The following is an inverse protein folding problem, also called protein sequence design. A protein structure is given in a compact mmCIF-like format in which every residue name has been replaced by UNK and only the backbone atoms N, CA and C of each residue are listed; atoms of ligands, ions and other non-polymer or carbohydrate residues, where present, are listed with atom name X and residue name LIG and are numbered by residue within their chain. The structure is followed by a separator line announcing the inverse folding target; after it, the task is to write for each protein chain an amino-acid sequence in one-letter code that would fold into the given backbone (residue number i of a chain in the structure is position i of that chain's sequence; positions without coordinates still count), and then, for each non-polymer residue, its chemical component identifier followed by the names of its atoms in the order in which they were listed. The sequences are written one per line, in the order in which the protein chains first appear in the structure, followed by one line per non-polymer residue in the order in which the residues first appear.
data_IF_948379309157
#
_entry.id   IF_948379309157
#
_cell.length_a   1.000
_cell.length_b   1.000
_cell.length_c   1.000
_cell.angle_alpha   90.00
_cell.angle_beta   90.00
_cell.angle_gamma   90.00
#
_symmetry.space_group_name_H-M   'P 1'
#
loop_
_entity.id
_entity.type
_entity.pdbx_description
1 polymer ?
#
# COMPACT_ATOMS: atom_id res chain seq x y z
N UNK A 1 -45.67 -32.90 -27.48
CA UNK A 1 -44.60 -32.49 -28.90
C UNK A 1 -43.14 -32.75 -28.45
N UNK A 2 -42.07 -33.62 -28.49
CA UNK A 2 -40.79 -33.59 -28.07
C UNK A 2 -39.88 -33.17 -29.45
N UNK A 3 -38.70 -32.41 -28.82
CA UNK A 3 -37.46 -32.36 -29.58
C UNK A 3 -37.05 -32.62 -31.20
N UNK A 4 -36.56 -31.59 -31.80
CA UNK A 4 -35.05 -31.98 -32.82
C UNK A 4 -34.17 -31.07 -32.11
N UNK A 5 -32.57 -31.24 -31.69
CA UNK A 5 -31.37 -31.02 -31.83
C UNK A 5 -31.14 -31.20 -33.38
N UNK A 6 -29.89 -30.66 -33.67
CA UNK A 6 -29.47 -31.03 -35.35
C UNK A 6 -28.06 -31.06 -34.74
N UNK A 7 -26.95 -31.99 -34.47
CA UNK A 7 -25.78 -31.73 -35.40
C UNK A 7 -25.37 -32.22 -36.39
N UNK A 8 -24.58 -32.22 -37.40
CA UNK A 8 -24.05 -32.77 -38.56
C UNK A 8 -22.93 -31.78 -39.32
N UNK A 9 -21.20 -32.09 -38.60
CA UNK A 9 -20.52 -32.79 -39.22
C UNK A 9 -20.43 -32.88 -40.49
N UNK A 10 -18.53 -32.40 -40.79
CA UNK A 10 -17.79 -31.79 -41.56
C UNK A 10 -18.16 -32.78 -42.92
N UNK A 11 -17.30 -32.17 -44.29
CA UNK A 11 -16.52 -32.84 -45.12
C UNK A 11 -15.15 -32.18 -45.57
N UNK A 12 -13.87 -32.68 -45.41
CA UNK A 12 -12.74 -32.17 -45.77
C UNK A 12 -12.35 -32.15 -47.65
N UNK A 13 -12.34 -32.07 -48.46
CA UNK A 13 -11.70 -32.32 -49.70
C UNK A 13 -10.27 -31.52 -49.53
N UNK A 14 -9.54 -32.27 -49.53
CA UNK A 14 -7.72 -32.36 -50.09
C UNK A 14 -7.74 -32.24 -51.73
N UNK A 15 -6.89 -31.56 -52.39
CA UNK A 15 -6.19 -32.06 -53.92
C UNK A 15 -4.60 -31.39 -53.87
N UNK A 16 -3.83 -31.50 -54.39
CA UNK A 16 -2.87 -30.92 -54.60
C UNK A 16 -2.45 -29.93 -55.75
N UNK A 17 -1.25 -29.31 -55.11
CA UNK A 17 -0.11 -28.94 -55.92
C UNK A 17 -0.26 -28.19 -57.56
N UNK A 18 0.01 -26.87 -57.38
CA UNK A 18 1.18 -26.78 -58.87
C UNK A 18 1.66 -25.76 -58.31
N UNK A 19 3.56 -25.72 -58.83
CA UNK A 19 4.05 -24.77 -58.62
C UNK A 19 4.51 -23.73 -59.67
N UNK A 20 5.04 -22.59 -59.64
CA UNK A 20 5.88 -21.96 -60.18
C UNK A 20 5.64 -20.20 -59.77
N UNK A 21 7.11 -19.45 -59.60
CA UNK A 21 7.75 -18.40 -59.27
C UNK A 21 6.61 -16.89 -60.03
N UNK A 22 6.89 -16.05 -59.13
CA UNK A 22 7.38 -14.54 -59.77
C UNK A 22 8.14 -13.65 -58.63
N UNK A 23 9.29 -13.50 -58.96
CA UNK A 23 9.55 -12.31 -58.11
C UNK A 23 9.17 -11.24 -58.13
N UNK A 24 9.29 -10.30 -56.95
CA UNK A 24 9.09 -8.90 -57.72
C UNK A 24 10.22 -7.63 -58.13
N UNK A 25 10.62 -7.26 -58.81
CA UNK A 25 11.58 -6.51 -58.94
C UNK A 25 12.44 -5.30 -58.05
N UNK A 26 13.57 -5.48 -58.17
CA UNK A 26 14.41 -3.97 -57.59
C UNK A 26 14.66 -3.39 -58.78
N UNK A 27 14.96 -2.11 -59.04
CA UNK A 27 15.44 -1.20 -59.31
C UNK A 27 15.42 0.30 -58.74
N UNK A 28 16.65 0.56 -57.73
CA UNK A 28 17.58 1.37 -58.61
C UNK A 28 18.09 3.12 -58.32
N UNK A 29 18.83 3.45 -57.55
CA UNK A 29 18.75 5.00 -57.59
C UNK A 29 18.92 5.63 -58.42
N UNK A 30 18.17 7.46 -58.27
CA UNK A 30 19.27 8.07 -58.72
C UNK A 30 18.58 9.90 -58.19
N UNK A 31 19.39 10.13 -57.86
CA UNK A 31 19.91 11.56 -57.81
C UNK A 31 18.93 12.70 -58.37
N UNK A 32 18.12 13.64 -57.45
CA UNK A 32 17.65 14.54 -58.27
C UNK A 32 17.35 15.96 -57.53
N UNK A 33 17.65 17.14 -57.24
CA UNK A 33 17.73 17.99 -56.41
C UNK A 33 15.94 18.66 -56.25
N UNK A 34 15.55 18.80 -55.37
CA UNK A 34 14.71 20.57 -54.94
C UNK A 34 14.90 21.15 -53.67
N UNK A 35 14.96 22.18 -53.70
CA UNK A 35 15.16 22.94 -53.14
C UNK A 35 14.34 23.10 -52.22
N UNK A 36 14.24 23.16 -50.49
CA UNK A 36 13.41 23.55 -49.37
C UNK A 36 13.76 25.07 -48.90
N UNK A 37 13.00 25.93 -48.74
CA UNK A 37 13.33 27.16 -48.02
C UNK A 37 14.08 27.52 -46.76
N UNK A 38 14.84 28.28 -46.66
CA UNK A 38 15.28 28.56 -45.32
C UNK A 38 14.78 29.08 -44.31
N UNK A 39 14.29 29.31 -43.69
CA UNK A 39 13.71 29.55 -42.25
C UNK A 39 15.39 30.14 -41.33
N UNK A 40 15.92 31.26 -41.85
CA UNK A 40 16.99 31.35 -40.45
C UNK A 40 16.68 31.74 -39.23
N UNK A 41 16.86 30.95 -38.33
CA UNK A 41 16.79 31.39 -36.65
C UNK A 41 18.10 31.35 -36.27
N UNK A 42 18.14 32.58 -35.17
CA UNK A 42 19.72 32.92 -34.61
C UNK A 42 20.22 32.78 -33.87
N UNK A 43 21.43 31.66 -34.25
CA UNK A 43 22.30 31.35 -32.59
C UNK A 43 23.04 32.25 -32.36
N UNK A 44 22.67 32.92 -31.22
CA UNK A 44 22.92 33.88 -29.99
C UNK A 44 22.16 34.66 -28.99
N UNK A 45 21.88 33.32 -27.37
CA UNK A 45 20.90 33.55 -26.34
C UNK A 45 20.49 32.17 -26.33
N UNK A 46 20.85 31.56 -25.34
CA UNK A 46 21.45 31.89 -24.23
C UNK A 46 22.30 30.74 -23.81
N UNK A 47 23.55 31.06 -23.18
CA UNK A 47 24.06 29.92 -22.65
C UNK A 47 24.05 30.15 -20.97
N UNK A 48 22.96 29.21 -20.40
CA UNK A 48 23.08 29.35 -19.22
C UNK A 48 22.99 27.46 -18.76
N UNK A 49 23.36 27.27 -17.77
CA UNK A 49 23.88 25.87 -17.99
C UNK A 49 22.01 25.48 -16.34
N UNK A 50 22.08 24.56 -17.67
CA UNK A 50 20.95 23.43 -16.60
C UNK A 50 21.40 23.55 -15.01
N UNK A 51 20.70 23.43 -14.30
CA UNK A 51 21.14 23.56 -12.49
C UNK A 51 20.57 22.32 -12.60
N UNK A 52 21.18 21.12 -11.79
CA UNK A 52 20.97 20.15 -11.57
C UNK A 52 19.25 20.06 -10.63
N UNK A 53 18.53 19.46 -10.74
CA UNK A 53 17.27 19.53 -9.94
C UNK A 53 17.71 18.43 -8.59
N UNK A 54 17.94 18.75 -7.93
CA UNK A 54 18.50 18.19 -6.11
C UNK A 54 17.03 17.37 -6.49
N UNK A 55 18.09 16.06 -6.05
CA UNK A 55 16.90 14.53 -5.54
C UNK A 55 16.75 14.96 -4.66
N UNK A 56 15.58 15.01 -3.97
CA UNK A 56 15.11 14.80 -2.72
C UNK A 56 15.61 13.16 -2.30
N UNK A 57 16.09 13.83 -0.82
CA UNK A 57 16.97 12.30 0.05
C UNK A 57 15.69 11.85 0.28
N UNK A 58 14.99 10.48 -0.44
CA UNK A 58 14.27 9.10 0.34
C UNK A 58 14.82 8.91 1.31
N UNK A 59 13.95 8.45 2.14
CA UNK A 59 14.46 8.12 3.76
C UNK A 59 15.22 6.62 3.64
N UNK A 60 15.43 6.04 2.65
CA UNK A 60 16.44 5.08 2.20
C UNK A 60 17.68 5.22 1.50
N UNK A 61 18.06 6.67 1.44
CA UNK A 61 19.66 6.98 0.92
C UNK A 61 20.22 7.84 2.17
N UNK A 62 19.87 7.59 3.17
CA UNK A 62 21.02 8.60 4.83
C UNK A 62 21.52 7.60 4.80
N UNK A 63 22.99 7.29 4.34
CA UNK A 63 24.30 7.31 4.64
C UNK A 63 24.82 9.19 5.36
N UNK A 64 25.04 8.74 6.84
CA UNK A 64 25.64 9.32 7.68
C UNK A 64 25.97 9.83 8.91
N UNK A 65 26.80 9.49 9.86
CA UNK A 65 27.80 9.98 11.46
C UNK A 65 27.04 9.66 12.50
N UNK A 66 27.30 8.76 13.32
CA UNK A 66 27.51 8.55 14.63
C UNK A 66 28.47 9.34 15.59
N UNK A 67 27.92 10.15 16.08
CA UNK A 67 29.13 10.68 17.20
C UNK A 67 28.67 10.17 18.75
N UNK A 68 29.41 9.29 19.09
CA UNK A 68 29.27 8.45 21.06
C UNK A 68 29.09 10.04 21.51
N UNK A 69 28.33 9.92 22.09
CA UNK A 69 28.26 10.80 23.81
C UNK A 69 27.29 10.02 24.92
N UNK A 70 27.37 10.56 25.48
CA UNK A 70 27.34 9.11 26.95
C UNK A 70 25.93 8.80 27.74
N UNK A 71 25.52 7.63 28.21
CA UNK A 71 24.81 7.45 28.61
C UNK A 71 24.28 8.44 29.59
N UNK A 72 22.43 8.26 29.42
CA UNK A 72 21.40 8.98 30.49
C UNK A 72 21.02 10.40 30.09
N UNK A 73 20.28 10.44 28.39
CA UNK A 73 19.24 11.42 28.46
C UNK A 73 18.14 10.64 27.39
N UNK A 74 16.75 10.88 27.63
CA UNK A 74 16.24 10.61 26.55
C UNK A 74 16.11 11.95 25.84
N UNK A 75 16.70 11.47 24.47
CA UNK A 75 16.10 13.22 24.01
C UNK A 75 15.34 12.89 22.54
N UNK A 76 14.07 13.23 22.47
CA UNK A 76 13.21 13.60 21.65
C UNK A 76 14.19 14.80 20.46
N UNK A 77 14.59 13.97 19.05
CA UNK A 77 15.10 14.94 18.15
C UNK A 77 14.29 15.89 17.36
N UNK A 78 14.97 16.92 17.72
CA UNK A 78 14.05 18.25 16.79
C UNK A 78 13.97 18.48 15.34
N UNK A 79 13.00 18.96 14.80
CA UNK A 79 13.05 19.79 13.81
C UNK A 79 13.11 19.25 12.38
N UNK A 80 11.92 19.09 11.91
CA UNK A 80 11.12 19.26 10.43
C UNK A 80 10.81 19.99 10.30
N UNK A 81 11.96 21.37 9.93
CA UNK A 81 11.23 22.88 9.80
C UNK A 81 10.86 23.54 8.48
N UNK A 82 11.11 22.41 7.39
CA UNK A 82 10.60 22.93 6.01
C UNK A 82 9.87 22.27 5.69
N UNK A 83 8.66 22.00 5.73
CA UNK A 83 7.80 22.02 5.11
C UNK A 83 6.52 23.16 5.13
N UNK A 84 6.48 24.15 5.61
CA UNK A 84 5.49 25.17 6.52
C UNK A 84 6.12 26.61 5.46
N UNK A 85 6.09 26.22 3.90
CA UNK A 85 6.41 27.99 3.13
C UNK A 85 5.88 27.22 1.97
N UNK A 86 4.38 27.48 1.58
CA UNK A 86 3.82 27.89 0.26
C UNK A 86 3.11 29.21 0.90
N UNK A 87 3.95 29.76 -0.12
CA UNK A 87 3.28 31.66 0.12
C UNK A 87 2.32 31.99 -0.58
N UNK A 88 1.29 32.74 -0.37
CA UNK A 88 0.13 32.95 -0.52
C UNK A 88 -0.05 33.64 -1.89
N UNK A 89 0.91 33.76 -2.74
CA UNK A 89 0.70 34.35 -3.94
C UNK A 89 0.41 32.60 -5.09
N UNK A 90 0.69 31.78 -4.25
CA UNK A 90 0.62 30.26 -4.76
C UNK A 90 -0.94 29.58 -4.94
N UNK A 91 -1.48 30.00 -4.39
CA UNK A 91 -2.70 29.74 -4.15
C UNK A 91 -3.78 30.72 -4.82
N UNK A 92 -3.62 31.83 -4.93
CA UNK A 92 -3.83 32.76 -5.70
C UNK A 92 -4.14 32.31 -7.31
N UNK A 93 -3.57 31.89 -8.06
CA UNK A 93 -3.60 31.40 -9.23
C UNK A 93 -3.75 30.64 -9.81
N UNK A 94 -5.21 29.90 -9.30
CA UNK A 94 -6.04 28.94 -9.63
C UNK A 94 -7.12 29.84 -10.31
N UNK A 95 -7.31 30.01 -11.68
CA UNK A 95 -8.54 30.70 -12.26
C UNK A 95 -9.55 29.59 -11.79
N UNK A 96 -10.92 29.87 -11.90
CA UNK A 96 -11.83 29.54 -11.62
C UNK A 96 -12.08 28.90 -13.48
N UNK A 97 -11.65 27.21 -12.97
CA UNK A 97 -12.49 26.31 -13.95
C UNK A 97 -14.45 26.31 -13.80
N UNK A 98 -15.05 26.43 -14.65
CA UNK A 98 -16.16 26.40 -14.73
C UNK A 98 -17.15 25.35 -13.42
N UNK A 99 -18.03 25.61 -13.18
CA UNK A 99 -18.96 24.57 -12.38
C UNK A 99 -19.50 23.63 -13.24
N UNK A 100 -18.80 22.60 -13.47
CA UNK A 100 -19.18 21.51 -13.99
C UNK A 100 -19.45 20.35 -12.69
N UNK A 101 -21.10 19.92 -12.57
CA UNK A 101 -20.99 18.97 -11.51
C UNK A 101 -19.91 17.45 -11.52
N UNK A 102 -19.49 17.34 -10.47
CA UNK A 102 -18.62 16.10 -10.60
C UNK A 102 -19.16 15.03 -10.98
N UNK A 103 -19.00 14.54 -12.15
CA UNK A 103 -19.63 12.55 -11.82
C UNK A 103 -19.46 11.95 -11.11
N UNK A 104 -20.66 11.81 -10.35
CA UNK A 104 -20.82 10.96 -8.96
C UNK A 104 -20.94 9.75 -8.97
N UNK A 105 -20.23 9.39 -10.06
CA UNK A 105 -20.41 7.76 -10.35
C UNK A 105 -18.61 7.21 -9.39
N UNK A 106 -17.79 7.92 -8.83
CA UNK A 106 -16.52 7.23 -8.22
C UNK A 106 -16.39 7.89 -6.84
N UNK A 107 -17.38 8.79 -6.19
CA UNK A 107 -16.97 9.37 -4.89
C UNK A 107 -17.71 9.17 -3.90
N UNK A 108 -18.02 7.93 -3.49
CA UNK A 108 -18.72 7.85 -1.82
C UNK A 108 -17.74 8.23 -0.91
N UNK A 109 -17.93 9.86 -0.38
CA UNK A 109 -17.60 10.35 0.70
C UNK A 109 -18.12 9.67 1.92
N UNK A 110 -17.47 8.67 3.07
CA UNK A 110 -18.09 8.10 4.04
C UNK A 110 -18.91 9.24 4.84
N UNK A 111 -20.05 9.55 4.87
CA UNK A 111 -20.62 10.55 5.45
C UNK A 111 -19.80 10.85 7.22
N UNK A 112 -19.76 11.61 7.54
CA UNK A 112 -19.12 12.18 9.18
C UNK A 112 -20.46 11.28 10.01
N UNK A 113 -21.41 10.99 10.07
CA UNK A 113 -22.40 10.34 10.78
C UNK A 113 -22.25 9.05 10.73
N UNK A 114 -21.03 8.04 9.85
CA UNK A 114 -20.73 6.83 9.52
C UNK A 114 -19.82 6.65 10.68
N UNK A 115 -20.01 5.69 11.63
CA UNK A 115 -18.93 5.09 12.47
C UNK A 115 -17.57 5.05 12.74
N UNK A 116 -17.46 4.79 11.24
CA UNK A 116 -16.10 4.69 10.66
C UNK A 116 -15.40 6.07 9.93
N UNK A 117 -16.21 7.07 10.40
CA UNK A 117 -16.02 8.28 9.68
C UNK A 117 -14.64 9.11 10.23
N UNK A 118 -13.26 9.08 9.57
CA UNK A 118 -11.89 9.00 10.00
C UNK A 118 -11.55 8.27 10.22
N UNK A 119 -11.59 7.03 9.91
CA UNK A 119 -11.02 5.89 10.43
C UNK A 119 -9.96 5.56 9.89
N UNK A 120 -8.93 5.04 10.34
CA UNK A 120 -7.10 4.30 9.53
C UNK A 120 -6.50 3.72 10.06
N UNK A 121 -5.97 2.74 9.09
CA UNK A 121 -4.96 1.68 9.79
C UNK A 121 -3.80 2.07 10.54
N UNK A 122 -3.68 1.58 11.20
CA UNK A 122 -2.44 1.97 12.68
C UNK A 122 -1.28 0.78 12.48
N UNK A 123 -1.75 -0.49 12.87
CA UNK A 123 -0.36 -1.21 13.29
C UNK A 123 -1.15 -2.69 12.65
N UNK A 124 -0.14 -2.99 11.95
CA UNK A 124 -0.36 -4.52 11.90
C UNK A 124 0.50 -5.45 12.92
N UNK A 125 -0.10 -6.46 13.36
CA UNK A 125 0.36 -6.94 14.76
C UNK A 125 0.79 -8.73 13.94
N UNK A 126 1.92 -9.26 14.03
CA UNK A 126 2.78 -10.27 13.32
C UNK A 126 3.54 -10.74 14.99
N UNK A 127 3.22 -12.34 14.87
CA UNK A 127 3.87 -13.47 15.85
C UNK A 127 5.16 -13.20 15.32
N UNK A 128 6.46 -13.64 16.33
CA UNK A 128 7.84 -13.59 15.87
C UNK A 128 8.63 -14.67 17.02
N UNK A 129 9.17 -15.60 16.09
CA UNK A 129 10.01 -16.72 16.80
C UNK A 129 10.94 -16.09 17.78
N UNK A 130 11.54 -15.05 17.19
CA UNK A 130 13.00 -14.29 17.76
C UNK A 130 12.92 -12.80 17.19
N UNK A 131 12.52 -12.05 18.40
CA UNK A 131 12.08 -10.67 18.08
C UNK A 131 13.18 -9.99 17.79
N UNK A 132 14.41 -9.91 18.25
CA UNK A 132 16.05 -9.01 17.87
C UNK A 132 16.32 -9.47 16.32
N UNK A 133 16.28 -11.25 16.16
CA UNK A 133 16.54 -11.06 14.31
C UNK A 133 15.45 -9.99 13.22
N UNK A 134 14.19 -10.43 13.80
CA UNK A 134 13.11 -9.58 13.32
C UNK A 134 14.00 -7.92 12.96
N UNK A 135 13.98 -7.37 14.53
CA UNK A 135 14.85 -6.00 13.96
C UNK A 135 15.07 -5.47 13.68
N UNK A 136 16.20 -6.70 14.32
CA UNK A 136 17.82 -6.33 12.81
C UNK A 136 17.34 -6.33 11.45
N UNK A 137 16.49 -7.69 11.05
CA UNK A 137 15.59 -7.51 9.45
C UNK A 137 15.46 -6.14 8.92
N UNK A 138 14.30 -5.74 9.66
CA UNK A 138 13.83 -4.75 9.21
C UNK A 138 14.22 -3.19 9.23
N UNK A 139 15.35 -3.11 10.42
CA UNK A 139 16.28 -2.38 10.76
C UNK A 139 16.86 -1.93 9.78
N UNK A 140 17.76 -3.08 8.96
CA UNK A 140 18.58 -2.89 7.49
C UNK A 140 17.37 -2.70 6.40
N UNK A 141 16.16 -2.56 6.56
CA UNK A 141 15.15 -2.16 5.31
C UNK A 141 14.99 -0.56 5.79
N UNK A 142 15.54 -0.57 6.36
CA UNK A 142 15.42 0.93 7.01
C UNK A 142 14.10 1.63 8.00
N UNK A 143 13.87 0.90 8.30
CA UNK A 143 12.70 1.00 9.39
C UNK A 143 13.09 1.27 10.62
N UNK A 144 12.87 1.80 11.56
CA UNK A 144 13.00 2.62 12.70
C UNK A 144 12.17 1.59 13.97
N UNK A 145 12.95 1.45 15.28
CA UNK A 145 12.16 0.72 16.36
C UNK A 145 11.18 1.88 17.10
N UNK A 146 9.98 2.06 17.18
CA UNK A 146 9.40 3.07 17.23
C UNK A 146 9.09 3.02 18.89
N UNK A 147 8.89 1.64 19.55
CA UNK A 147 8.68 1.43 20.48
C UNK A 147 8.93 0.10 21.37
N UNK A 148 9.32 -0.03 22.18
CA UNK A 148 9.33 -2.17 22.47
C UNK A 148 8.64 -1.87 24.07
N UNK A 149 7.62 -2.95 23.96
CA UNK A 149 7.10 -3.87 25.42
C UNK A 149 7.59 -4.41 25.88
N UNK A 150 7.97 -4.75 26.74
CA UNK A 150 8.92 -6.23 27.27
C UNK A 150 7.94 -6.42 28.79
N UNK A 151 7.38 -7.43 28.72
CA UNK A 151 6.32 -7.94 29.87
C UNK A 151 6.65 -9.47 29.86
N UNK A 152 6.59 -10.18 31.45
CA UNK A 152 6.74 -11.69 31.63
C UNK A 152 6.35 -12.44 30.35
N UNK A 153 5.43 -12.07 29.98
CA UNK A 153 3.97 -12.68 29.11
C UNK A 153 4.85 -12.99 27.71
N UNK A 154 5.21 -11.59 26.90
CA UNK A 154 5.61 -11.41 25.81
C UNK A 154 6.50 -9.88 25.56
N UNK A 155 7.58 -9.92 24.70
CA UNK A 155 8.40 -9.15 24.40
C UNK A 155 7.39 -8.42 22.83
N UNK A 156 7.61 -7.20 22.84
CA UNK A 156 7.39 -6.55 21.24
C UNK A 156 7.99 -5.45 20.82
N UNK A 157 7.80 -5.19 19.69
CA UNK A 157 8.59 -4.09 19.06
C UNK A 157 7.83 -3.58 17.62
N UNK A 158 6.87 -2.14 17.82
CA UNK A 158 6.50 -1.70 17.19
C UNK A 158 7.69 -0.81 16.03
N UNK A 159 7.37 -0.91 14.50
CA UNK A 159 8.77 -0.30 13.69
C UNK A 159 7.81 -0.30 12.74
N UNK A 160 8.15 0.96 12.36
CA UNK A 160 7.79 1.93 11.13
C UNK A 160 8.75 3.07 10.43
N UNK A 161 8.17 3.36 9.50
CA UNK A 161 9.21 4.77 8.49
C UNK A 161 8.98 5.77 9.01
N UNK A 162 8.38 6.20 10.02
CA UNK A 162 8.39 7.23 10.56
C UNK A 162 7.30 7.30 11.60
N UNK A 163 6.87 8.44 12.17
CA UNK A 163 6.19 8.84 13.31
C UNK A 163 4.48 7.98 13.70
N UNK A 164 4.44 7.45 14.96
CA UNK A 164 3.18 6.94 14.78
C UNK A 164 1.91 7.93 14.90
N UNK A 165 2.58 9.15 15.57
CA UNK A 165 1.86 10.09 15.94
C UNK A 165 0.80 10.45 14.51
N UNK A 166 -0.35 11.40 14.68
CA UNK A 166 -0.58 12.29 13.75
C UNK A 166 -0.65 11.49 12.62
N UNK A 167 -0.69 10.04 12.68
CA UNK A 167 -0.95 8.99 11.18
C UNK A 167 -0.07 9.20 10.17
N UNK A 168 1.10 9.29 10.05
CA UNK A 168 1.83 9.47 9.15
C UNK A 168 2.23 8.28 8.72
N UNK A 169 2.27 7.34 9.17
CA UNK A 169 2.69 5.83 8.92
C UNK A 169 1.83 4.67 9.67
N UNK A 170 1.41 3.72 9.06
CA UNK A 170 1.33 2.08 9.01
C UNK A 170 2.47 1.92 9.93
N UNK A 171 2.68 1.31 11.18
CA UNK A 171 3.49 0.37 11.87
C UNK A 171 3.46 -1.22 11.93
N UNK A 172 4.30 -2.19 11.63
CA UNK A 172 4.43 -3.40 11.71
C UNK A 172 4.90 -3.60 13.45
N UNK A 173 3.97 -3.95 14.08
CA UNK A 173 4.37 -4.36 15.44
C UNK A 173 5.16 -6.37 15.26
N UNK A 174 5.68 -6.60 16.19
CA UNK A 174 6.42 -7.98 16.40
C UNK A 174 6.59 -8.19 17.46
N UNK A 175 5.53 -9.39 17.75
CA UNK A 175 5.11 -9.71 19.32
C UNK A 175 6.11 -11.24 19.79
N UNK A 176 6.76 -11.37 20.27
CA UNK A 176 7.01 -12.77 20.73
C UNK A 176 7.16 -13.11 22.13
N UNK A 177 6.12 -14.26 22.09
CA UNK A 177 5.43 -15.06 23.13
C UNK A 177 5.76 -16.63 23.18
N UNK A 178 5.26 -17.02 24.02
CA UNK A 178 6.01 -18.93 24.63
C UNK A 178 5.28 -19.73 22.90
N UNK A 179 4.36 -19.24 22.61
CA UNK A 179 3.01 -19.74 21.34
C UNK A 179 4.21 -19.72 20.10
N UNK A 180 4.26 -21.05 19.60
CA UNK A 180 5.02 -21.43 18.42
C UNK A 180 4.05 -20.72 17.28
N UNK A 181 4.66 -20.29 16.06
CA UNK A 181 4.19 -19.68 15.28
C UNK A 181 4.16 -20.66 14.06
N UNK A 182 3.38 -20.15 13.47
CA UNK A 182 2.23 -21.06 11.82
C UNK A 182 1.84 -20.32 11.20
N UNK A 183 2.66 -19.87 10.12
CA UNK A 183 2.48 -19.26 8.75
C UNK A 183 0.58 -19.22 8.78
N UNK A 184 0.59 -20.66 8.30
CA UNK A 184 -0.46 -20.46 7.46
C UNK A 184 -0.22 -20.39 6.09
N UNK A 185 -1.64 -20.30 5.32
CA UNK A 185 -1.81 -19.64 3.87
C UNK A 185 -2.11 -18.42 3.52
N UNK A 186 -3.10 -17.40 4.73
CA UNK A 186 -3.60 -16.51 4.76
C UNK A 186 -2.88 -15.53 4.90
N UNK A 187 -2.04 -15.18 5.69
CA UNK A 187 -0.63 -13.97 5.21
C UNK A 187 0.07 -13.69 4.20
N UNK A 188 -0.34 -12.81 3.02
CA UNK A 188 0.38 -13.27 2.29
C UNK A 188 1.42 -11.94 2.26
N UNK A 189 2.08 -11.25 3.63
CA UNK A 189 3.13 -10.98 3.15
C UNK A 189 2.67 -9.05 3.23
N UNK A 190 3.79 -8.40 3.31
CA UNK A 190 3.79 -6.74 3.24
C UNK A 190 4.78 -6.48 2.29
N UNK A 191 4.14 -5.40 1.42
CA UNK A 191 4.60 -4.43 0.04
C UNK A 191 5.26 -3.88 0.61
N UNK A 192 6.78 -3.26 0.20
CA UNK A 192 7.16 -2.02 0.45
C UNK A 192 7.53 -1.44 -0.95
N UNK A 193 7.22 -0.19 -1.19
CA UNK A 193 7.66 0.39 -2.13
C UNK A 193 9.39 0.97 -2.06
N UNK A 194 9.90 0.85 -3.38
CA UNK A 194 11.48 1.00 -2.89
C UNK A 194 12.08 1.62 -4.32
N UNK A 195 13.18 2.76 -4.18
CA UNK A 195 13.08 2.97 -5.53
C UNK A 195 14.33 2.06 -6.43
N UNK A 196 14.85 1.58 -5.78
CA UNK A 196 15.43 0.14 -6.49
C UNK A 196 15.18 -0.96 -5.63
N UNK A 197 14.46 -1.72 -6.30
CA UNK A 197 14.79 -3.25 -6.07
C UNK A 197 15.45 -4.16 -5.37
N UNK A 198 16.81 -3.63 -6.97
CA UNK A 198 17.74 -4.82 -6.24
C UNK A 198 18.54 -4.45 -5.07
N UNK A 199 18.43 -3.17 -4.84
CA UNK A 199 19.48 -2.68 -3.86
C UNK A 199 18.53 -3.31 -2.31
N UNK A 200 17.28 -3.01 -2.67
CA UNK A 200 16.47 -3.08 -1.42
C UNK A 200 16.73 -5.12 -1.10
N UNK A 201 16.67 -5.85 -2.52
CA UNK A 201 16.75 -7.15 -2.00
C UNK A 201 18.14 -7.46 -1.37
N UNK A 202 19.24 -6.93 -2.19
CA UNK A 202 20.95 -7.27 -1.39
C UNK A 202 20.81 -6.75 0.32
N UNK A 203 19.85 -5.89 0.64
CA UNK A 203 19.94 -5.85 2.11
C UNK A 203 19.42 -6.43 2.91
N UNK A 204 17.91 -7.05 2.47
CA UNK A 204 17.10 -8.11 2.90
C UNK A 204 18.07 -8.94 2.79
N UNK A 205 18.95 -9.90 1.85
CA UNK A 205 19.54 -11.03 1.86
C UNK A 205 20.80 -10.70 2.66
N UNK A 206 21.63 -9.77 3.07
CA UNK A 206 22.53 -9.59 3.66
C UNK A 206 22.30 -9.21 5.36
N UNK A 207 20.95 -9.13 5.71
CA UNK A 207 20.46 -8.98 6.96
C UNK A 207 19.41 -10.61 7.37
N UNK A 208 20.21 -11.24 6.68
CA UNK A 208 19.55 -12.58 6.81
C UNK A 208 18.18 -13.07 6.11
N UNK A 209 17.64 -12.43 5.23
CA UNK A 209 16.69 -12.81 4.00
C UNK A 209 16.64 -13.82 3.16
N UNK A 210 15.89 -14.56 2.90
CA UNK A 210 15.99 -15.52 1.50
C UNK A 210 15.00 -15.12 0.48
N UNK A 211 15.34 -14.99 -0.97
CA UNK A 211 15.10 -14.68 -1.83
C UNK A 211 14.22 -16.02 -2.11
N UNK A 212 13.02 -15.26 -2.69
CA UNK A 212 11.57 -16.23 -3.17
C UNK A 212 11.30 -16.25 -4.21
N UNK A 213 11.41 -14.94 -5.42
CA UNK A 213 11.11 -14.50 -6.07
C UNK A 213 12.24 -13.60 -6.76
N UNK A 214 13.13 -13.87 -7.52
CA UNK A 214 14.14 -12.95 -7.96
C UNK A 214 13.48 -11.83 -8.77
N UNK A 215 14.39 -10.65 -8.81
CA UNK A 215 13.56 -9.13 -9.55
C UNK A 215 13.75 -9.51 -10.73
N UNK A 216 12.05 -9.31 -10.76
CA UNK A 216 11.65 -9.25 -12.28
C UNK A 216 10.78 -8.58 -12.62
N UNK A 217 10.94 -8.29 -14.05
CA UNK A 217 9.90 -7.18 -14.27
C UNK A 217 8.73 -7.93 -15.04
N UNK A 218 7.47 -7.87 -14.16
CA UNK A 218 6.04 -8.43 -14.73
C UNK A 218 5.42 -7.48 -15.06
N UNK A 219 4.38 -7.73 -16.52
CA UNK A 219 3.37 -6.78 -17.25
C UNK A 219 1.91 -7.43 -16.45
N UNK A 220 1.40 -6.81 -15.65
CA UNK A 220 -0.31 -7.16 -15.66
C UNK A 220 -0.87 -6.59 -16.91
N UNK A 221 -1.76 -6.79 -17.03
CA UNK A 221 -2.91 -6.17 -17.41
C UNK A 221 -3.93 -4.77 -16.93
N UNK A 222 -4.46 -4.32 -17.49
CA UNK A 222 -5.54 -3.06 -17.25
C UNK A 222 -6.25 -3.29 -16.22
N UNK A 223 -6.31 -2.17 -15.09
CA UNK A 223 -6.67 -2.05 -13.97
C UNK A 223 -8.13 -2.08 -13.93
N UNK A 224 -8.82 -2.53 -13.61
CA UNK A 224 -10.68 -2.77 -13.51
C UNK A 224 -11.00 -1.29 -12.97
N UNK A 225 -10.36 -1.44 -11.51
CA UNK A 225 -10.83 0.02 -10.54
C UNK A 225 -9.00 1.02 -10.59
N UNK A 226 -8.92 2.03 -10.87
CA UNK A 226 -9.82 2.32 -11.70
C UNK A 226 -9.95 2.06 -13.03
N UNK A 227 -11.31 2.40 -13.95
CA UNK A 227 -10.86 1.64 -15.36
C UNK A 227 -10.19 2.39 -16.06
N UNK A 228 -9.23 1.00 -16.87
CA UNK A 228 -7.96 1.57 -17.41
C UNK A 228 -8.50 1.20 -19.08
N UNK A 229 -7.72 1.94 -20.00
CA UNK A 229 -8.09 0.73 -21.37
C UNK A 229 -7.98 -0.93 -21.38
N UNK A 230 -8.82 -1.40 -21.91
CA UNK A 230 -8.31 -2.68 -22.22
C UNK A 230 -7.20 -3.26 -22.41
N UNK A 231 -6.17 -2.12 -23.50
CA UNK A 231 -4.91 -2.50 -24.05
C UNK A 231 -3.85 -1.73 -23.41
N UNK A 232 -4.18 -0.93 -22.20
CA UNK A 232 -3.27 -0.80 -21.08
C UNK A 232 -2.24 -1.73 -20.63
N UNK A 233 -1.18 -1.98 -20.33
CA UNK A 233 0.17 -2.65 -20.05
C UNK A 233 0.48 -1.68 -18.87
N UNK A 234 0.51 -2.39 -17.34
CA UNK A 234 1.02 -1.93 -16.17
C UNK A 234 1.95 -2.78 -15.68
N UNK A 235 3.62 -2.27 -15.72
CA UNK A 235 4.83 -2.51 -16.35
C UNK A 235 5.55 -2.43 -14.54
N UNK A 236 5.79 -3.89 -13.80
CA UNK A 236 5.97 -3.32 -12.27
C UNK A 236 7.34 -4.18 -12.21
N UNK A 237 8.28 -3.53 -11.52
CA UNK A 237 9.72 -4.57 -11.56
C UNK A 237 9.07 -5.02 -9.88
N UNK A 238 9.05 -6.11 -9.74
CA UNK A 238 9.28 -6.24 -8.49
C UNK A 238 10.08 -7.83 -7.73
N UNK A 239 10.53 -7.82 -6.48
CA UNK A 239 10.53 -9.49 -6.21
C UNK A 239 10.34 -9.66 -4.80
N UNK A 240 10.27 -11.18 -4.34
CA UNK A 240 9.87 -11.67 -3.34
C UNK A 240 10.98 -11.95 -2.46
N UNK A 241 11.38 -11.65 -0.78
CA UNK A 241 12.04 -12.19 0.17
C UNK A 241 11.39 -12.56 1.28
N UNK A 242 11.79 -13.87 1.88
CA UNK A 242 11.23 -13.76 3.24
C UNK A 242 12.20 -13.31 4.08
N UNK A 243 11.80 -12.54 5.10
CA UNK A 243 12.21 -12.69 6.30
C UNK A 243 12.76 -13.72 7.59
N UNK A 244 13.72 -13.52 8.40
CA UNK A 244 13.89 -14.82 9.53
C UNK A 244 12.74 -15.53 9.76
N UNK A 245 11.69 -14.95 10.05
CA UNK A 245 10.56 -16.14 10.68
C UNK A 245 9.91 -16.70 9.34
N UNK A 246 9.98 -16.32 7.96
CA UNK A 246 9.18 -16.82 6.79
C UNK A 246 8.08 -15.92 6.18
N UNK A 247 7.91 -14.95 6.95
CA UNK A 247 7.27 -13.62 6.27
C UNK A 247 7.27 -13.61 5.03
N UNK A 248 6.54 -13.06 3.90
CA UNK A 248 6.81 -12.59 2.47
C UNK A 248 7.02 -11.01 2.68
N UNK A 249 8.04 -10.45 2.33
CA UNK A 249 8.48 -9.19 2.32
C UNK A 249 8.72 -8.84 0.49
N UNK A 250 7.44 -8.48 -0.05
CA UNK A 250 7.42 -7.94 -1.51
C UNK A 250 8.14 -6.37 -2.01
N UNK A 251 9.27 -6.35 -2.63
CA UNK A 251 9.58 -5.38 -2.88
C UNK A 251 9.13 -5.00 -4.12
N UNK A 252 8.86 -3.55 -4.61
CA UNK A 252 8.26 -3.07 -5.93
C UNK A 252 8.86 -1.72 -6.31
N UNK A 253 9.21 -1.70 -7.43
CA UNK A 253 10.01 -0.48 -7.86
C UNK A 253 8.99 0.74 -8.29
N UNK A 254 9.19 2.09 -7.28
CA UNK A 254 8.06 3.01 -7.32
C UNK A 254 8.82 4.09 -6.86
N UNK A 255 7.98 5.04 -6.67
CA UNK A 255 8.49 6.58 -5.86
C UNK A 255 6.69 6.38 -5.30
N UNK A 256 6.88 6.57 -3.82
CA UNK A 256 5.90 6.45 -2.93
C UNK A 256 5.97 7.41 -2.27
N UNK A 257 5.13 8.53 -1.36
CA UNK A 257 5.30 9.23 -0.01
C UNK A 257 5.40 8.27 0.60
N UNK A 258 4.68 7.24 1.34
CA UNK A 258 4.94 6.18 2.07
C UNK A 258 5.58 5.00 1.35
N UNK A 259 6.64 4.69 2.27
CA UNK A 259 7.16 3.24 1.74
C UNK A 259 6.17 1.71 2.07
N UNK A 260 5.77 1.94 3.12
CA UNK A 260 4.40 0.67 3.19
C UNK A 260 3.44 0.81 2.56
N UNK A 261 3.49 -0.25 1.16
CA UNK A 261 2.53 0.33 0.42
C UNK A 261 0.97 -0.48 0.84
N UNK A 262 1.48 -1.56 1.02
CA UNK A 262 0.04 -2.61 1.24
C UNK A 262 0.62 -3.84 2.11
N UNK A 263 -0.07 -4.22 2.64
CA UNK A 263 -0.55 -5.74 3.69
C UNK A 263 -1.48 -6.85 2.49
N UNK A 264 -0.34 -7.59 2.28
CA UNK A 264 -1.11 -8.73 1.55
C UNK A 264 -1.98 -10.11 2.49
N UNK A 265 -3.79 -9.91 1.97
CA UNK A 265 -4.57 -11.03 2.97
C UNK A 265 -5.09 -11.65 1.97
N UNK A 266 -4.41 -13.37 2.12
CA UNK A 266 -5.26 -14.03 1.07
C UNK A 266 -6.96 -13.72 1.46
N UNK A 267 -7.87 -14.17 1.03
CA UNK A 267 -9.02 -13.91 0.48
C UNK A 267 -9.62 -15.18 -0.19
N UNK A 268 -10.91 -15.75 0.47
CA UNK A 268 -11.27 -16.77 -0.32
C UNK A 268 -12.49 -16.41 -1.41
N UNK A 269 -13.16 -15.43 -0.88
CA UNK A 269 -14.43 -14.82 -1.57
C UNK A 269 -14.50 -13.04 -1.63
N UNK A 270 -13.64 -12.66 -2.82
CA UNK A 270 -13.37 -11.29 -3.13
C UNK A 270 -14.23 -10.30 -2.93
N UNK A 271 -15.81 -10.68 -3.31
CA UNK A 271 -16.83 -9.94 -3.17
C UNK A 271 -17.35 -9.79 -1.46
N UNK A 272 -17.43 -10.24 -0.91
CA UNK A 272 -17.89 -10.92 0.64
C UNK A 272 -16.68 -10.18 1.34
N UNK A 273 -15.40 -10.25 1.23
CA UNK A 273 -14.45 -9.43 2.06
C UNK A 273 -14.58 -7.69 1.61
N UNK A 274 -14.88 -7.59 0.06
CA UNK A 274 -14.64 -6.35 -0.13
C UNK A 274 -16.17 -5.62 0.44
N UNK A 275 -16.87 -6.44 0.79
CA UNK A 275 -18.54 -5.79 0.77
C UNK A 275 -17.93 -5.44 2.77
N UNK A 276 -17.71 -6.73 3.48
CA UNK A 276 -17.08 -6.44 4.71
C UNK A 276 -16.19 -5.01 4.91
N UNK A 277 -15.18 -4.88 4.27
CA UNK A 277 -14.30 -3.90 4.67
C UNK A 277 -14.95 -2.74 3.78
N UNK A 278 -15.84 -2.66 3.04
CA UNK A 278 -16.60 -1.41 3.06
C UNK A 278 -17.69 -0.90 4.42
N UNK A 279 -17.84 -1.79 4.84
CA UNK A 279 -18.74 -1.28 6.25
C UNK A 279 -17.85 -0.81 7.54
N UNK A 280 -16.63 -1.07 7.31
CA UNK A 280 -15.21 -0.27 7.99
C UNK A 280 -14.98 0.78 7.52
N UNK A 281 -15.59 1.56 6.46
CA UNK A 281 -15.36 2.90 6.26
C UNK A 281 -14.19 3.23 4.63
N UNK A 282 -14.24 1.40 4.99
CA UNK A 282 -13.10 1.43 3.43
C UNK A 282 -13.22 1.65 2.04
N UNK A 283 -12.38 1.65 1.19
CA UNK A 283 -12.91 2.02 -0.60
C UNK A 283 -12.03 1.22 -1.07
N UNK A 284 -12.60 0.56 -2.28
CA UNK A 284 -11.66 0.33 -3.13
C UNK A 284 -10.74 0.73 -4.09
N UNK A 285 -9.47 0.67 -3.85
CA UNK A 285 -8.57 1.92 -4.58
C UNK A 285 -8.28 1.31 -6.02
N UNK A 286 -7.91 0.07 -5.86
CA UNK A 286 -7.32 -0.42 -7.09
C UNK A 286 -7.93 -2.06 -7.08
N UNK A 287 -8.05 -2.42 -8.36
CA UNK A 287 -8.66 -3.73 -8.94
C UNK A 287 -7.82 -4.19 -9.67
N UNK A 288 -7.38 -5.54 -9.78
CA UNK A 288 -6.84 -5.47 -10.79
C UNK A 288 -6.59 -7.45 -11.08
N UNK A 289 -7.09 -8.04 -12.42
CA UNK A 289 -7.17 -9.21 -12.52
C UNK A 289 -5.41 -9.27 -12.63
N UNK A 290 -4.58 -10.63 -12.21
CA UNK A 290 -3.45 -10.68 -12.49
C UNK A 290 -2.60 -11.27 -13.82
N UNK A 291 -3.54 -12.30 -14.25
CA UNK A 291 -3.34 -13.80 -15.64
C UNK A 291 -3.11 -12.42 -16.49
N UNK A 292 -2.03 -12.85 -17.35
CA UNK A 292 -1.89 -14.41 -17.27
C UNK A 292 -0.67 -15.15 -16.32
N UNK A 293 0.38 -13.67 -15.36
CA UNK A 293 1.26 -13.33 -14.88
C UNK A 293 1.16 -14.58 -13.22
N UNK A 294 -0.03 -14.22 -12.75
CA UNK A 294 -0.08 -14.79 -11.35
C UNK A 294 -1.82 -15.35 -11.81
N UNK A 295 -2.46 -16.08 -11.42
CA UNK A 295 -3.65 -16.88 -10.92
C UNK A 295 -4.48 -16.47 -10.14
N UNK A 296 -4.41 -14.91 -10.10
CA UNK A 296 -5.23 -14.20 -9.06
C UNK A 296 -5.94 -12.98 -9.62
N UNK A 297 -7.19 -12.85 -8.76
CA UNK A 297 -7.45 -11.32 -8.02
C UNK A 297 -6.86 -10.49 -7.45
N UNK A 298 -6.78 -9.12 -7.79
CA UNK A 298 -5.75 -8.32 -6.61
C UNK A 298 -6.89 -7.31 -6.45
N UNK A 299 -7.24 -7.05 -5.28
CA UNK A 299 -7.97 -5.55 -4.94
C UNK A 299 -7.60 -5.29 -3.41
N UNK A 300 -7.24 -4.06 -3.47
CA UNK A 300 -6.80 -2.86 -2.66
C UNK A 300 -7.70 -2.21 -2.10
N UNK A 301 -8.01 -2.38 -0.97
CA UNK A 301 -8.97 -1.92 -0.25
C UNK A 301 -7.88 -0.75 1.18
N UNK A 302 -8.72 0.08 1.70
CA UNK A 302 -8.33 1.20 2.16
C UNK A 302 -8.85 2.54 2.77
N UNK A 303 -8.56 3.25 3.31
CA UNK A 303 -9.26 4.20 3.88
C UNK A 303 -9.19 6.27 2.77
N UNK A 304 -7.73 5.80 2.21
CA UNK A 304 -7.34 6.86 1.92
C UNK A 304 -8.11 7.11 0.44
N UNK A 305 -7.93 8.05 -0.03
CA UNK A 305 -8.79 8.85 -1.14
C UNK A 305 -7.49 10.65 -1.61
N UNK A 306 -6.51 10.30 -1.33
CA UNK A 306 -5.72 11.64 -1.16
C UNK A 306 -6.00 12.82 -0.49
N UNK A 307 -6.69 12.35 0.86
CA UNK A 307 -7.19 13.71 1.39
C UNK A 307 -6.33 13.73 2.60
N UNK A 308 -6.10 14.93 2.94
CA UNK A 308 -5.25 15.71 3.81
C UNK A 308 -6.42 16.24 4.52
N UNK A 309 -6.70 15.67 6.00
CA UNK A 309 -7.42 16.11 7.14
C UNK A 309 -6.70 17.25 7.67
N UNK A 310 -7.66 18.41 7.21
CA UNK A 310 -7.31 19.88 8.03
C UNK A 310 -7.62 19.99 9.69
N UNK A 311 -7.57 19.42 10.83
CA UNK A 311 -7.68 19.40 12.25
C UNK A 311 -7.58 20.53 12.76
N UNK A 312 -7.98 21.55 13.21
CA UNK A 312 -7.97 22.31 13.89
C UNK A 312 -8.01 22.23 15.50
N UNK A 313 -7.15 22.27 16.18
CA UNK A 313 -6.31 21.97 17.79
C UNK A 313 -6.38 23.45 17.92
N UNK A 314 -7.19 23.67 19.14
CA UNK A 314 -7.07 24.93 19.87
C UNK A 314 -5.98 24.72 21.14
N UNK A 315 -5.00 25.00 20.61
CA UNK A 315 -3.84 25.22 21.58
C UNK A 315 -3.83 26.01 22.82
N UNK A 316 -4.53 25.49 24.13
CA UNK A 316 -5.11 26.29 25.48
C UNK A 316 -4.67 27.19 25.93
N UNK A 317 -3.21 27.08 25.55
CA UNK A 317 -2.19 28.27 25.85
C UNK A 317 -2.45 29.51 25.08
N UNK A 318 -2.34 29.20 23.74
CA UNK A 318 -2.06 30.40 22.81
C UNK A 318 -3.54 30.59 21.92
N UNK A 319 -4.43 30.12 22.33
CA UNK A 319 -5.99 30.74 21.74
C UNK A 319 -5.67 30.77 20.52
N UNK A 320 -4.92 30.42 19.85
CA UNK A 320 -4.71 30.25 18.59
C UNK A 320 -4.95 29.33 17.31
N UNK A 321 -6.20 28.77 16.80
CA UNK A 321 -5.79 27.76 16.02
C UNK A 321 -4.63 26.84 15.27
N UNK A 322 -4.17 26.12 15.60
CA UNK A 322 -3.16 25.66 14.73
C UNK A 322 -3.90 24.77 13.81
N UNK A 323 -3.44 24.67 12.60
CA UNK A 323 -4.48 23.92 11.56
C UNK A 323 -3.46 22.65 11.07
N UNK A 324 -3.63 21.44 11.85
CA UNK A 324 -2.66 20.66 11.30
C UNK A 324 -3.16 19.60 10.31
N UNK A 325 -2.99 19.84 9.26
CA UNK A 325 -2.98 18.92 7.73
C UNK A 325 -2.28 17.36 8.52
N UNK A 326 -3.32 16.44 8.94
CA UNK A 326 -3.09 15.17 8.99
C UNK A 326 -2.87 14.34 7.97
N UNK A 327 -2.17 13.81 7.65
CA UNK A 327 -2.33 12.84 6.30
C UNK A 327 -2.44 11.26 6.44
N UNK A 328 -3.10 10.94 6.03
CA UNK A 328 -4.07 9.52 5.97
C UNK A 328 -2.88 8.66 5.39
N UNK A 329 -2.36 7.52 5.97
CA UNK A 329 -0.87 6.85 5.34
C UNK A 329 -1.85 5.63 4.23
N UNK A 330 -1.19 6.03 2.91
CA UNK A 330 -1.63 5.27 1.92
C UNK A 330 -1.42 3.78 1.89
N UNK A 331 -1.13 3.29 3.04
CA UNK A 331 -0.98 1.90 3.01
C UNK A 331 -2.49 0.75 2.89
N UNK A 332 -2.41 0.23 2.11
CA UNK A 332 -3.80 -0.47 1.89
C UNK A 332 -3.76 -2.15 2.00
N UNK A 333 -4.85 -2.89 2.34
CA UNK A 333 -5.11 -3.89 2.22
C UNK A 333 -5.21 -4.67 1.31
N UNK A 334 -4.27 -5.66 0.65
CA UNK A 334 -4.38 -6.40 -0.84
C UNK A 334 -5.01 -7.12 -0.60
N UNK A 335 -6.82 -7.67 -0.77
CA UNK A 335 -7.17 -8.24 -0.60
C UNK A 335 -6.79 -9.32 -1.73
N UNK A 336 -6.26 -10.41 -1.57
CA UNK A 336 -5.50 -11.45 -2.55
C UNK A 336 -6.07 -12.41 -2.99
N UNK A 337 -7.35 -12.93 -4.00
CA UNK A 337 -7.97 -13.99 -4.08
C UNK A 337 -7.59 -15.25 -5.67
N UNK A 338 -7.40 -16.17 -4.99
CA UNK A 338 -6.15 -16.88 -5.89
C UNK A 338 -7.30 -17.88 -6.51
N UNK A 339 -7.30 -17.95 -7.96
CA UNK A 339 -8.40 -19.26 -8.63
C UNK A 339 -8.52 -20.63 -8.31
N UNK A 340 -10.07 -21.18 -8.08
CA UNK A 340 -9.66 -22.17 -7.85
C UNK A 340 -8.80 -22.94 -6.34
N UNK A 341 -8.87 -21.52 -5.70
CA UNK A 341 -7.81 -21.99 -4.32
C UNK A 341 -9.03 -22.57 -3.44
N UNK A 342 -8.53 -23.25 -2.50
CA UNK A 342 -9.13 -23.51 -0.77
C UNK A 342 -9.31 -22.41 -0.13
N UNK A 343 -10.01 -22.98 0.86
CA UNK A 343 -10.71 -21.85 2.13
C UNK A 343 -8.94 -21.68 2.85
N UNK A 344 -9.26 -20.73 3.21
CA UNK A 344 -7.93 -19.59 3.72
C UNK A 344 -7.79 -20.74 5.40
N UNK A 345 -6.15 -21.07 5.77
CA UNK A 345 -5.53 -21.40 6.38
C UNK A 345 -5.00 -20.29 7.51
N UNK A 346 -5.64 -19.36 8.14
CA UNK A 346 -4.82 -18.38 8.48
C UNK A 346 -3.42 -18.34 9.88
N UNK A 347 -3.51 -19.96 10.15
CA UNK A 347 -2.26 -20.05 10.93
C UNK A 347 -2.52 -18.90 12.12
N UNK A 348 -1.47 -18.56 13.22
CA UNK A 348 -1.57 -18.09 14.22
C UNK A 348 -0.65 -16.60 13.82
N UNK A 349 -0.29 -16.49 12.45
CA UNK A 349 1.80 -15.22 12.31
C UNK A 349 0.73 -14.16 12.40
N UNK A 350 -0.20 -13.96 11.67
CA UNK A 350 -0.67 -12.41 11.47
C UNK A 350 -1.91 -12.38 13.08
N UNK A 351 -1.77 -11.80 13.90
CA UNK A 351 -2.34 -11.95 15.15
C UNK A 351 -3.87 -11.10 15.03
N UNK A 352 -3.46 -9.63 14.33
CA UNK A 352 -4.17 -8.49 14.42
C UNK A 352 -4.11 -7.80 13.46
N UNK A 353 -5.11 -6.80 12.80
CA UNK A 353 -5.18 -5.75 12.15
C UNK A 353 -5.66 -4.83 13.25
N UNK A 354 -4.48 -3.78 13.27
CA UNK A 354 -5.17 -2.52 14.25
C UNK A 354 -6.05 -1.48 13.52
N UNK A 355 -7.21 -0.89 13.51
CA UNK A 355 -7.77 0.09 13.35
C UNK A 355 -8.69 1.17 14.21
N UNK A 356 -8.27 2.74 13.86
CA UNK A 356 -7.92 3.22 14.54
C UNK A 356 -9.53 3.98 14.23
N UNK A 357 -10.11 4.51 15.62
CA UNK A 357 -11.30 4.91 14.95
C UNK A 357 -12.16 6.29 16.41
N UNK A 358 -12.36 7.80 15.25
CA UNK A 358 -13.20 8.64 16.10
C UNK A 358 -14.17 8.62 16.51
N UNK A 359 -14.97 8.12 16.30
CA UNK A 359 -16.52 7.65 16.83
C UNK A 359 -16.51 7.00 17.99
N UNK A 360 -15.81 6.61 19.01
CA UNK A 360 -16.07 5.95 19.98
C UNK A 360 -16.47 4.33 19.48
N UNK A 361 -15.15 3.08 20.07
CA UNK A 361 -15.04 2.19 19.69
C UNK A 361 -16.36 1.21 20.14
N UNK A 362 -17.06 1.48 21.12
CA UNK A 362 -18.44 0.50 20.90
C UNK A 362 -19.18 1.19 20.06
N UNK A 363 -19.34 1.95 19.59
CA UNK A 363 -20.57 2.90 18.41
C UNK A 363 -19.94 2.23 16.98
N UNK A 364 -18.85 1.71 16.89
CA UNK A 364 -18.57 1.09 15.47
C UNK A 364 -18.31 -0.11 15.94
N UNK A 365 -18.16 -0.98 16.99
CA UNK A 365 -18.89 -1.68 17.13
C UNK A 365 -20.07 -2.91 17.22
N UNK A 366 -20.94 -1.99 17.70
CA UNK A 366 -21.92 -2.13 18.02
C UNK A 366 -22.54 -2.28 15.86
N UNK A 367 -22.18 -1.31 15.72
CA UNK A 367 -22.13 -1.09 14.00
C UNK A 367 -22.23 -2.24 13.14
N UNK A 368 -21.07 -2.56 13.33
CA UNK A 368 -20.70 -3.98 12.20
C UNK A 368 -21.02 -5.17 12.68
N UNK A 369 -21.36 -5.51 14.16
CA UNK A 369 -21.91 -6.43 14.70
C UNK A 369 -23.03 -6.26 14.64
N UNK A 370 -24.36 -5.42 14.07
CA UNK A 370 -25.17 -5.55 13.80
C UNK A 370 -25.46 -5.58 12.11
N UNK A 371 -24.48 -5.50 11.26
CA UNK A 371 -24.37 -5.94 10.02
C UNK A 371 -23.29 -7.76 9.64
N UNK A 372 -23.60 -8.31 10.88
CA UNK A 372 -23.53 -9.17 10.81
C UNK A 372 -21.89 -10.20 11.26
N UNK A 373 -21.05 -9.05 11.51
CA UNK A 373 -19.71 -9.57 12.00
C UNK A 373 -19.76 -10.27 13.07
N UNK A 374 -18.49 -11.10 13.28
CA UNK A 374 -18.35 -12.44 14.31
C UNK A 374 -17.80 -10.99 15.22
N UNK A 375 -18.21 -10.41 16.55
CA UNK A 375 -17.15 -10.49 17.80
C UNK A 375 -16.56 -11.02 18.23
N UNK A 376 -15.05 -10.96 18.76
CA UNK A 376 -14.38 -12.07 19.11
C UNK A 376 -13.95 -10.86 20.99
N UNK A 377 -14.22 -9.85 20.74
CA UNK A 377 -14.18 -9.20 21.47
C UNK A 377 -14.45 -7.75 21.97
N UNK A 378 -15.72 -7.71 23.17
CA UNK A 378 -16.70 -6.92 23.17
C UNK A 378 -16.03 -5.45 24.00
N UNK A 379 -15.64 -4.14 23.94
CA UNK A 379 -15.19 -3.42 24.44
C UNK A 379 -14.94 -3.56 25.63
N UNK A 380 -13.75 -2.77 25.93
CA UNK A 380 -13.05 -3.25 27.72
C UNK A 380 -11.96 -2.07 27.29
N UNK A 381 -11.62 -0.99 28.50
CA UNK A 381 -10.22 -0.35 28.63
C UNK A 381 -9.26 -1.42 28.88
N UNK A 382 -8.15 -1.12 28.40
CA UNK A 382 -6.82 -1.81 27.86
C UNK A 382 -5.64 -0.91 28.25
N UNK A 383 -5.00 -0.67 29.27
CA UNK A 383 -3.71 0.02 29.63
C UNK A 383 -3.95 1.65 29.13
N UNK A 384 -5.81 2.64 29.77
CA UNK A 384 -6.11 3.50 29.20
C UNK A 384 -6.51 3.75 27.84
N UNK A 385 -7.37 2.55 27.31
CA UNK A 385 -7.42 2.64 26.02
C UNK A 385 -8.87 1.66 25.81
N UNK A 386 -9.80 2.32 25.00
CA UNK A 386 -10.60 1.68 25.01
C UNK A 386 -10.66 0.67 23.56
N UNK A 387 -10.65 -0.59 23.47
CA UNK A 387 -10.36 -1.32 22.65
C UNK A 387 -11.43 -2.96 22.56
N UNK A 388 -11.95 -2.97 21.24
CA UNK A 388 -12.86 -4.42 20.85
C UNK A 388 -11.99 -5.00 19.64
N UNK A 389 -12.35 -6.20 19.48
CA UNK A 389 -12.09 -7.10 18.28
C UNK A 389 -13.33 -7.80 17.58
N UNK A 390 -13.18 -7.89 16.01
CA UNK A 390 -14.07 -8.56 15.49
C UNK A 390 -12.97 -9.33 14.35
N UNK A 391 -13.82 -10.89 13.67
CA UNK A 391 -13.41 -11.28 12.61
C UNK A 391 -13.89 -11.07 11.14
N UNK A 392 -12.91 -11.06 10.57
CA UNK A 392 -13.55 -10.47 8.81
C UNK A 392 -13.87 -12.36 8.60
N UNK A 393 -14.40 -12.13 7.30
CA UNK A 393 -15.41 -13.33 6.57
C UNK A 393 -14.16 -14.43 6.61
N UNK A 394 -12.87 -14.65 6.57
CA UNK A 394 -11.96 -15.48 6.63
C UNK A 394 -11.11 -15.68 7.78
N UNK A 395 -11.72 -14.85 8.82
CA UNK A 395 -11.01 -15.40 10.42
C UNK A 395 -9.96 -14.24 10.70
N UNK A 396 -9.69 -13.28 9.78
CA UNK A 396 -8.56 -12.23 10.01
C UNK A 396 -9.47 -11.66 11.42
N UNK A 397 -8.62 -11.17 12.39
CA UNK A 397 -8.62 -9.67 13.60
C UNK A 397 -8.34 -8.95 13.30
N UNK A 398 -9.81 -7.78 13.62
CA UNK A 398 -9.50 -6.63 13.52
C UNK A 398 -9.53 -5.89 14.96
N UNK A 399 -8.59 -5.06 15.16
CA UNK A 399 -8.96 -4.82 16.25
C UNK A 399 -9.40 -3.15 16.70
N UNK A 400 -10.48 -2.68 16.63
CA UNK A 400 -10.57 -1.05 16.95
C UNK A 400 -10.04 -0.51 18.25
N UNK A 401 -9.92 0.64 18.12
CA UNK A 401 -8.77 1.49 19.02
C UNK A 401 -9.41 2.99 18.78
N UNK A 402 -9.67 3.53 20.06
CA UNK A 402 -10.02 4.75 19.82
C UNK A 402 -8.27 5.05 19.40
N UNK A 403 -9.02 6.54 18.59
CA UNK A 403 -7.42 7.17 18.14
C UNK A 403 -6.77 8.85 19.20
N UNK A 404 -8.18 9.08 20.10
CA UNK A 404 -7.56 10.24 20.96
C UNK A 404 -6.68 9.87 21.74
N UNK A 405 -7.48 8.57 22.60
CA UNK A 405 -6.75 7.62 23.59
C UNK A 405 -5.03 6.80 23.15
N UNK A 406 -5.49 6.47 22.23
CA UNK A 406 -4.10 6.00 21.26
C UNK A 406 -2.79 7.24 21.20
N UNK A 407 -3.20 8.22 20.62
CA UNK A 407 -2.14 9.31 20.12
C UNK A 407 -1.58 9.73 21.95
N UNK A 408 -2.31 9.88 22.98
CA UNK A 408 -2.51 9.81 24.00
C UNK A 408 -1.30 8.53 24.53
N UNK A 409 -1.29 7.86 24.19
CA UNK A 409 -0.27 6.84 25.00
C UNK A 409 1.35 6.90 23.88
N UNK A 410 0.99 8.19 23.14
CA UNK A 410 2.36 8.09 21.97
C UNK A 410 3.14 9.53 22.57
N UNK A 411 2.28 10.26 23.00
CA UNK A 411 2.67 11.79 23.95
C UNK A 411 3.57 11.45 25.40
#
# INVERSE_FOLDING_TARGET
MSLRVWIAAGAACSLASLATAFLPPSLSCRAGTSTFPSLTVNRKALAAPLAATKKEKTAWDAEEQYEVLPEDTFILRPDIKDYAKLTEEEMAATESVGSTAPDQSHTTFVPNSHPFAHARLLNVVCRVADLEKTVKFYEALGMINLREKVTPEYSASVMGFGSEEYGQNVALQFVQDSSPVSLGDGYGGTTFLVPDVQKAVAKATGAGGKELKAVATVEFPATQVPDQDAQEVNTEVKAVVTDPDGYKVTFVQGESKDVLSSVTLRVFDTEKAVAFYSKLGMKVLKKRANVPAETSISTWVGYDDDHIYTMGFVHEKLKQPQFHMMRVPATTLLLNYEYDSQPVKTGNSLAQIVVGINKGVKTALDSIAAEGAKVLKEVSTEDGQDVAAVADVDGYTLTLVDMEEFNAQLA
#
